data_IF_117529649006
#
_entry.id   IF_117529649006
#
_cell.length_a   1.000
_cell.length_b   1.000
_cell.length_c   1.000
_cell.angle_alpha   90.00
_cell.angle_beta   90.00
_cell.angle_gamma   90.00
#
_symmetry.space_group_name_H-M   'P 1'
#
loop_
_entity.id
_entity.type
_entity.pdbx_description
1 polymer ?
#
# COMPACT_ATOMS: atom_id res chain seq x y z
N UNK A 1 6.74 22.78 -6.13
CA UNK A 1 6.71 21.60 -4.92
C UNK A 1 5.43 21.27 -4.47
N UNK A 2 4.80 20.48 -4.35
CA UNK A 2 3.14 20.05 -3.95
C UNK A 2 3.66 20.07 -2.35
N UNK A 3 2.77 20.51 -2.18
CA UNK A 3 2.71 20.97 -0.25
C UNK A 3 1.14 20.57 -0.05
N UNK A 4 0.65 20.34 1.54
CA UNK A 4 -0.64 20.40 1.85
C UNK A 4 -0.47 20.06 3.31
N UNK A 5 -1.97 21.09 3.62
CA UNK A 5 -1.81 21.27 5.09
C UNK A 5 -2.22 19.67 6.52
N UNK A 6 -1.09 19.76 7.00
CA UNK A 6 -1.37 18.56 8.15
C UNK A 6 -1.15 19.31 9.51
N UNK A 7 -2.73 19.20 10.40
CA UNK A 7 -1.87 19.76 12.11
C UNK A 7 -2.31 21.16 11.68
N UNK A 8 -2.29 22.07 10.73
CA UNK A 8 -2.31 23.83 10.26
C UNK A 8 -0.67 23.73 10.63
N UNK A 9 -0.04 22.78 9.58
CA UNK A 9 1.27 22.96 9.54
C UNK A 9 1.36 22.82 7.70
N UNK A 10 2.22 23.63 7.07
CA UNK A 10 2.74 23.27 5.94
C UNK A 10 3.52 22.49 5.67
N UNK A 11 3.20 21.37 5.12
CA UNK A 11 4.16 20.05 4.61
C UNK A 11 4.17 19.82 3.09
N UNK A 12 5.94 19.98 2.57
CA UNK A 12 5.85 19.73 1.84
C UNK A 12 6.61 18.55 0.98
N UNK A 13 6.67 18.08 -0.14
CA UNK A 13 6.28 17.25 -0.39
C UNK A 13 7.48 16.99 -1.85
N UNK A 14 8.87 16.06 -1.46
CA UNK A 14 9.93 16.14 -2.37
C UNK A 14 10.11 14.71 -2.70
N UNK A 15 10.76 14.06 -3.29
CA UNK A 15 11.14 13.05 -3.64
C UNK A 15 10.97 11.53 -2.77
N UNK A 16 9.85 11.88 -2.95
CA UNK A 16 9.28 10.58 -1.94
C UNK A 16 8.99 10.78 -0.65
N UNK A 17 9.25 11.74 0.19
CA UNK A 17 9.38 12.53 1.88
C UNK A 17 8.43 13.08 1.63
N UNK A 18 7.97 13.71 2.96
CA UNK A 18 7.35 14.80 3.56
C UNK A 18 8.18 15.41 4.39
N UNK A 19 7.87 16.70 4.12
CA UNK A 19 8.92 17.60 5.09
C UNK A 19 8.09 18.71 6.07
N UNK A 20 8.19 19.31 7.00
CA UNK A 20 7.76 20.10 7.90
C UNK A 20 8.67 21.78 7.33
N UNK A 21 8.27 22.46 7.22
CA UNK A 21 9.04 23.93 7.57
C UNK A 21 10.49 24.10 7.64
N UNK A 22 11.10 23.14 8.90
CA UNK A 22 12.11 22.67 9.67
C UNK A 22 12.51 21.72 9.03
N UNK A 23 12.19 21.22 8.05
CA UNK A 23 12.95 20.04 7.72
C UNK A 23 13.00 18.71 8.59
N UNK A 24 12.25 18.26 8.81
CA UNK A 24 11.64 17.32 10.06
C UNK A 24 10.94 16.12 8.99
N UNK A 25 10.96 14.81 9.13
CA UNK A 25 10.30 14.23 7.92
C UNK A 25 8.41 14.02 8.67
N UNK A 26 7.80 14.19 8.19
CA UNK A 26 6.42 14.45 8.42
C UNK A 26 5.31 13.73 7.67
N UNK A 27 6.10 12.27 6.99
CA UNK A 27 5.00 11.30 6.68
C UNK A 27 6.10 10.73 5.45
N UNK A 28 5.58 9.61 4.72
CA UNK A 28 5.89 9.40 3.65
C UNK A 28 4.76 9.27 2.38
N UNK A 29 5.31 9.43 1.58
CA UNK A 29 4.51 9.59 -0.12
C UNK A 29 5.13 8.32 -0.71
N UNK A 30 4.70 7.44 -0.59
CA UNK A 30 4.60 5.76 -0.77
C UNK A 30 3.31 5.38 -0.68
N UNK A 31 3.20 4.06 -1.67
CA UNK A 31 1.91 3.55 -1.95
C UNK A 31 1.96 2.35 -1.05
N UNK A 32 1.00 1.65 -0.98
CA UNK A 32 1.67 -0.21 -0.59
C UNK A 32 2.02 -0.83 -1.72
N UNK A 33 2.18 -0.52 -2.93
CA UNK A 33 2.24 -1.44 -4.16
C UNK A 33 3.83 -0.81 -4.16
N UNK A 34 4.51 0.23 -3.99
CA UNK A 34 5.83 0.82 -3.83
C UNK A 34 6.26 -0.18 -2.65
N UNK A 35 5.73 0.00 -1.17
CA UNK A 35 6.12 -0.56 -0.48
C UNK A 35 6.42 -2.00 -0.26
N UNK A 36 5.92 -3.28 -1.18
CA UNK A 36 5.89 -4.08 -1.69
C UNK A 36 6.86 -4.59 -2.59
N UNK A 37 7.45 -3.65 -3.35
CA UNK A 37 8.38 -3.39 -4.65
C UNK A 37 9.30 -3.19 -3.69
N UNK A 38 9.91 -2.89 -2.95
CA UNK A 38 10.60 -1.80 -1.75
C UNK A 38 11.30 -2.72 -1.14
N UNK A 39 10.25 -3.59 -0.81
CA UNK A 39 10.44 -4.92 0.35
C UNK A 39 10.94 -5.95 -0.52
N UNK A 40 10.89 -6.66 -1.30
CA UNK A 40 11.09 -7.64 -2.50
C UNK A 40 12.61 -7.05 -3.01
N UNK A 41 12.75 -5.53 -3.72
CA UNK A 41 13.68 -5.49 -4.21
C UNK A 41 15.09 -4.60 -3.92
N UNK A 42 15.02 -4.03 -2.54
CA UNK A 42 16.10 -3.72 -1.54
C UNK A 42 15.75 -4.11 -0.44
N UNK A 43 14.85 -4.88 0.78
CA UNK A 43 15.17 -5.83 1.12
C UNK A 43 15.36 -7.08 1.10
N UNK A 44 15.05 -7.59 0.25
CA UNK A 44 15.67 -8.80 -0.73
C UNK A 44 14.82 -9.85 -0.02
N UNK A 45 13.23 -9.75 0.60
CA UNK A 45 12.13 -10.46 0.53
C UNK A 45 11.58 -11.26 -0.28
N UNK A 46 11.17 -12.42 -0.11
CA UNK A 46 10.27 -13.40 -0.98
C UNK A 46 9.45 -12.43 -1.06
N UNK A 47 8.72 -12.52 -2.76
CA UNK A 47 7.46 -11.85 -2.83
C UNK A 47 6.23 -12.20 -2.07
N UNK A 48 5.92 -13.52 -2.04
CA UNK A 48 4.96 -13.93 -0.87
C UNK A 48 5.07 -13.57 0.31
N UNK A 49 6.49 -13.67 1.01
CA UNK A 49 6.17 -12.94 2.63
C UNK A 49 5.72 -10.95 2.20
N UNK A 50 6.24 -10.36 1.65
CA UNK A 50 6.13 -9.46 1.43
C UNK A 50 4.50 -8.59 1.44
N UNK A 51 3.82 -9.65 0.02
CA UNK A 51 2.46 -9.58 -0.21
C UNK A 51 1.99 -10.10 1.66
N UNK A 52 2.61 -11.31 2.14
CA UNK A 52 1.37 -11.96 3.77
C UNK A 52 2.02 -10.49 4.50
N UNK A 53 2.70 -9.39 4.50
CA UNK A 53 3.08 -8.43 5.72
C UNK A 53 2.48 -7.41 5.08
N UNK A 54 1.56 -7.14 4.24
CA UNK A 54 0.81 -5.93 3.37
C UNK A 54 -0.46 -6.83 3.60
N UNK A 55 -0.65 -7.88 3.41
CA UNK A 55 -2.41 -8.13 4.06
C UNK A 55 -2.41 -9.11 5.64
N UNK A 56 -2.15 -10.08 5.62
CA UNK A 56 -2.75 -10.93 6.55
C UNK A 56 -2.18 -10.66 7.90
N UNK A 57 -0.41 -10.37 7.96
CA UNK A 57 -0.29 -9.93 9.15
C UNK A 57 -0.72 -9.07 9.66
N UNK A 58 -1.21 -7.67 9.02
CA UNK A 58 -1.92 -6.38 9.17
C UNK A 58 -3.74 -6.87 9.67
N UNK A 59 -3.70 -7.98 8.98
CA UNK A 59 -5.53 -8.32 9.20
C UNK A 59 -5.76 -9.24 10.49
N UNK A 60 -4.45 -9.97 10.30
CA UNK A 60 -4.03 -10.52 12.53
C UNK A 60 -4.41 -9.91 13.22
N UNK A 61 -3.49 -8.60 12.98
CA UNK A 61 -3.09 -7.67 13.95
C UNK A 61 -3.97 -6.42 14.26
N UNK A 62 -5.06 -6.61 13.39
CA UNK A 62 -6.41 -5.81 13.67
C UNK A 62 -7.41 -7.01 14.06
N UNK A 63 -7.33 -8.03 14.09
CA UNK A 63 -8.45 -9.41 14.48
C UNK A 63 -9.51 -9.03 13.53
N UNK A 64 -9.11 -9.26 12.08
CA UNK A 64 -9.93 -8.89 11.03
C UNK A 64 -9.76 -10.66 10.62
N UNK A 65 -9.27 -11.28 10.22
CA UNK A 65 -8.35 -12.16 9.50
C UNK A 65 -9.11 -13.50 9.51
N UNK A 66 -10.63 -13.81 10.10
CA UNK A 66 -11.19 -14.30 9.69
C UNK A 66 -11.93 -14.19 8.72
N UNK A 67 -11.82 -12.65 8.10
CA UNK A 67 -12.77 -12.17 6.73
C UNK A 67 -11.70 -12.07 6.06
N UNK A 68 -10.58 -11.05 6.41
CA UNK A 68 -9.61 -10.78 5.08
C UNK A 68 -8.85 -11.02 5.37
N UNK A 69 -7.21 -10.25 4.34
CA UNK A 69 -6.19 -10.96 4.29
C UNK A 69 -5.52 -11.98 3.58
N UNK A 70 -6.63 -12.88 3.25
CA UNK A 70 -6.04 -14.08 2.34
C UNK A 70 -7.26 -14.33 0.90
N UNK A 71 -6.77 -15.07 0.32
CA UNK A 71 -7.75 -15.75 -1.12
C UNK A 71 -7.95 -17.46 -0.36
N UNK A 72 -9.31 -16.98 0.66
CA UNK A 72 -9.60 -18.28 1.03
C UNK A 72 -11.33 -18.15 0.93
N UNK A 73 -11.72 -19.86 0.47
CA UNK A 73 -13.34 -19.77 0.67
C UNK A 73 -13.83 -19.35 1.82
N UNK A 74 -15.23 -18.48 1.33
CA UNK A 74 -15.79 -17.91 2.45
C UNK A 74 -15.69 -16.36 2.98
N UNK A 75 -14.11 -16.03 2.72
CA UNK A 75 -13.56 -14.37 3.04
C UNK A 75 -14.14 -13.80 1.72
N UNK A 76 -14.03 -12.46 2.42
CA UNK A 76 -14.74 -11.15 1.44
C UNK A 76 -13.46 -11.15 0.19
N UNK A 77 -14.54 -10.94 -0.62
CA UNK A 77 -13.30 -11.00 -2.27
C UNK A 77 -13.01 -9.20 -2.57
N UNK A 78 -12.02 -8.95 -2.14
CA UNK A 78 -10.87 -7.79 -1.67
C UNK A 78 -9.63 -8.40 -1.80
N UNK A 79 -9.41 -8.10 -3.19
CA UNK A 79 -8.15 -8.42 -4.25
C UNK A 79 -7.56 -7.52 -4.58
N UNK A 80 -6.41 -6.99 -5.05
CA UNK A 80 -5.88 -6.34 -6.02
C UNK A 80 -4.59 -7.26 -6.91
N UNK A 81 -5.04 -7.22 -8.38
CA UNK A 81 -4.19 -7.68 -9.59
C UNK A 81 -2.77 -6.44 -9.98
N UNK A 82 -2.04 -6.90 -10.41
CA UNK A 82 -0.86 -6.66 -10.53
C UNK A 82 -0.26 -7.33 -11.51
N UNK A 83 0.91 -6.37 -11.90
CA UNK A 83 1.69 -7.01 -13.25
C UNK A 83 2.79 -7.64 -12.62
N UNK A 84 3.85 -8.46 -13.01
CA UNK A 84 5.48 -9.22 -12.46
C UNK A 84 6.45 -7.54 -12.00
N UNK A 85 6.02 -6.17 -12.34
CA UNK A 85 6.72 -5.08 -12.42
C UNK A 85 5.79 -3.80 -11.68
N UNK A 86 5.10 -4.58 -10.78
CA UNK A 86 4.23 -4.30 -9.49
C UNK A 86 3.23 -2.98 -10.29
N UNK A 87 2.55 -3.32 -11.43
CA UNK A 87 1.73 -1.84 -11.92
C UNK A 87 0.55 -2.71 -11.27
N UNK A 88 -0.27 -2.30 -10.63
CA UNK A 88 -1.85 -2.60 -10.63
C UNK A 88 -2.39 -2.11 -11.39
N UNK A 89 -3.16 -3.35 -11.65
CA UNK A 89 -4.22 -3.04 -13.16
C UNK A 89 -5.77 -3.49 -12.67
N UNK A 90 -5.85 -3.67 -11.50
CA UNK A 90 -7.04 -4.05 -11.34
C UNK A 90 -7.12 -4.04 -9.43
N UNK A 91 -8.77 -3.73 -9.25
CA UNK A 91 -8.95 -4.13 -7.90
C UNK A 91 -10.03 -4.96 -8.13
N UNK A 92 -10.72 -5.70 -6.97
CA UNK A 92 -11.84 -6.64 -6.15
C UNK A 92 -12.40 -5.16 -5.06
N UNK A 93 -13.22 -5.22 -5.21
CA UNK A 93 -13.72 -4.73 -3.85
C UNK A 93 -15.12 -5.14 -2.75
N UNK A 94 -15.35 -5.89 -2.40
CA UNK A 94 -16.46 -6.63 -1.86
C UNK A 94 -16.94 -6.92 -3.20
N UNK A 95 -15.61 -7.92 -3.93
CA UNK A 95 -16.72 -8.60 -5.32
C UNK A 95 -16.91 -7.84 -6.45
N UNK A 96 -16.86 -6.64 -6.01
CA UNK A 96 -16.64 -5.61 -7.56
C UNK A 96 -15.36 -5.32 -7.99
N UNK A 97 -15.28 -5.81 -9.31
CA UNK A 97 -14.32 -5.68 -10.29
C UNK A 97 -14.09 -3.98 -10.52
N UNK A 98 -13.05 -3.05 -10.36
CA UNK A 98 -12.60 -2.05 -10.89
C UNK A 98 -11.25 -1.99 -11.30
N UNK A 99 -11.23 -1.64 -12.91
CA UNK A 99 -9.95 -1.91 -13.44
C UNK A 99 -9.00 -0.52 -13.20
N UNK A 100 -7.99 -0.56 -13.06
CA UNK A 100 -7.04 0.61 -12.26
C UNK A 100 -7.36 1.72 -13.73
N UNK A 101 -7.50 2.21 -13.90
CA UNK A 101 -7.20 3.48 -15.15
C UNK A 101 -5.66 3.69 -15.07
N UNK A 102 -4.76 3.21 -15.67
CA UNK A 102 -3.44 3.95 -16.31
C UNK A 102 -3.48 5.46 -16.64
N UNK A 103 -3.11 5.80 -15.79
CA UNK A 103 -3.22 7.67 -15.98
C UNK A 103 -1.88 8.20 -16.31
#
# INVERSE_FOLDING_TARGET
MESFTFEGKTIYVKEGRCYDANGTIAGASITMMESIKNAVEYVELPLAEAIRMSNLYPARAISVDDRLGSVEKGKVANLAVFTPNYEVIATVVNGEWKPSVLS
#
